data_IF_416537998018
#
_entry.id   IF_416537998018
#
_cell.length_a   1.000
_cell.length_b   1.000
_cell.length_c   1.000
_cell.angle_alpha   90.00
_cell.angle_beta   90.00
_cell.angle_gamma   90.00
#
_symmetry.space_group_name_H-M   'P 1'
#
loop_
_entity.id
_entity.type
_entity.pdbx_description
1 polymer ?
#
# COMPACT_ATOMS: atom_id res chain seq x y z
N UNK A 1 -4.94 -12.70 -4.00
CA UNK A 1 -3.74 -12.17 -4.34
C UNK A 1 -3.70 -10.78 -5.22
N UNK A 2 -4.43 -9.62 -5.01
CA UNK A 2 -5.23 -8.32 -5.68
C UNK A 2 -4.00 -7.65 -5.85
N UNK A 3 -3.60 -7.09 -7.26
CA UNK A 3 -2.60 -6.00 -7.41
C UNK A 3 -3.54 -4.91 -8.08
N UNK A 4 -3.21 -3.51 -7.62
CA UNK A 4 -3.88 -2.45 -7.60
C UNK A 4 -3.80 -2.15 -9.07
N UNK A 5 -4.18 -1.39 -10.00
CA UNK A 5 -3.87 -0.66 -11.25
C UNK A 5 -4.68 0.63 -10.77
N UNK A 6 -4.13 1.67 -10.70
CA UNK A 6 -4.79 2.90 -10.18
C UNK A 6 -4.41 4.04 -11.71
N UNK A 7 -6.09 3.83 -12.23
CA UNK A 7 -6.29 4.85 -13.02
C UNK A 7 -7.58 6.19 -12.70
N UNK A 8 -6.93 6.96 -11.96
CA UNK A 8 -7.73 8.23 -11.63
C UNK A 8 -8.60 7.77 -10.54
N UNK A 9 -8.37 7.23 -9.53
CA UNK A 9 -9.73 7.06 -8.81
C UNK A 9 -10.87 5.83 -8.68
N UNK A 10 -10.09 4.88 -9.67
CA UNK A 10 -11.07 3.56 -10.16
C UNK A 10 -10.38 2.59 -9.81
N UNK A 11 -9.57 1.69 -8.60
CA UNK A 11 -8.63 1.19 -8.31
C UNK A 11 -9.19 -0.19 -9.05
N UNK A 12 -8.53 -0.63 -9.95
CA UNK A 12 -9.17 -1.81 -10.92
C UNK A 12 -8.01 -3.07 -10.08
N UNK A 13 -8.70 -3.96 -9.83
CA UNK A 13 -8.05 -4.77 -9.07
C UNK A 13 -8.20 -5.62 -10.73
N UNK A 14 -6.58 -6.03 -10.74
CA UNK A 14 -6.28 -6.67 -11.80
C UNK A 14 -5.79 -8.10 -11.31
N UNK A 15 -6.25 -8.86 -11.55
CA UNK A 15 -5.74 -10.50 -11.35
C UNK A 15 -4.71 -10.94 -11.71
N UNK A 16 -4.14 -11.30 -10.96
CA UNK A 16 -2.69 -11.72 -11.12
C UNK A 16 -2.39 -12.76 -11.72
N UNK A 17 -2.85 -13.54 -12.36
CA UNK A 17 -2.65 -14.97 -12.74
C UNK A 17 -1.36 -15.73 -12.40
N UNK A 18 -0.88 -15.16 -11.14
CA UNK A 18 0.83 -15.58 -11.04
C UNK A 18 1.67 -14.77 -12.52
N UNK A 19 1.32 -14.07 -13.14
CA UNK A 19 2.68 -13.70 -14.37
C UNK A 19 3.24 -12.75 -13.41
N UNK A 20 2.61 -11.73 -13.47
CA UNK A 20 3.35 -10.27 -12.77
C UNK A 20 3.52 -10.25 -11.63
N UNK A 21 4.83 -10.01 -11.51
CA UNK A 21 5.70 -9.28 -10.38
C UNK A 21 6.06 -8.10 -10.26
N UNK A 22 6.33 -7.04 -9.19
CA UNK A 22 7.39 -5.72 -9.33
C UNK A 22 8.38 -5.95 -10.27
N UNK A 23 9.12 -4.78 -10.65
CA UNK A 23 10.36 -5.26 -11.12
C UNK A 23 11.75 -5.96 -10.19
N UNK A 24 11.00 -5.66 -8.75
CA UNK A 24 11.98 -6.42 -8.10
C UNK A 24 11.53 -7.72 -7.15
N UNK A 25 10.33 -8.00 -7.95
CA UNK A 25 9.81 -9.45 -8.04
C UNK A 25 9.00 -9.27 -6.64
N UNK A 26 8.67 -8.17 -5.70
CA UNK A 26 7.62 -8.32 -4.69
C UNK A 26 6.45 -7.85 -4.57
N UNK A 27 5.54 -8.40 -4.17
CA UNK A 27 4.41 -8.14 -3.94
C UNK A 27 3.92 -7.44 -2.44
N UNK A 28 2.90 -6.80 -2.35
CA UNK A 28 2.09 -6.35 -3.48
C UNK A 28 2.44 -5.00 -4.22
N UNK A 29 2.43 -4.81 -5.18
CA UNK A 29 2.63 -3.42 -5.75
C UNK A 29 1.79 -2.60 -6.61
N UNK A 30 1.94 -1.51 -6.96
CA UNK A 30 0.69 -0.86 -7.95
C UNK A 30 1.43 -0.10 -8.93
N UNK A 31 1.23 0.34 -10.00
CA UNK A 31 1.26 0.76 -11.20
C UNK A 31 0.40 2.04 -11.20
N UNK A 32 0.85 3.51 -11.03
CA UNK A 32 0.33 4.44 -11.29
C UNK A 32 1.00 5.71 -12.17
N UNK A 33 0.48 6.33 -12.95
CA UNK A 33 1.13 6.68 -13.97
C UNK A 33 1.97 6.21 -14.33
N UNK A 34 1.99 5.00 -14.91
CA UNK A 34 3.26 4.18 -15.31
C UNK A 34 4.48 4.59 -15.00
N UNK A 35 4.46 4.96 -13.42
CA UNK A 35 5.63 4.21 -12.45
C UNK A 35 5.03 3.20 -11.42
N UNK A 36 5.97 1.75 -11.14
CA UNK A 36 5.49 1.21 -10.63
C UNK A 36 6.28 1.51 -9.19
N UNK A 37 5.28 1.21 -8.14
CA UNK A 37 5.55 1.47 -6.72
C UNK A 37 5.40 -0.22 -5.46
N UNK A 38 6.50 -0.68 -5.10
CA UNK A 38 6.19 -1.84 -4.75
C UNK A 38 6.15 -1.81 -3.26
N UNK A 39 5.91 -2.36 -1.94
CA UNK A 39 6.12 -2.70 -0.43
C UNK A 39 4.65 -1.95 -0.22
N UNK A 40 4.10 -2.51 0.56
CA UNK A 40 2.88 -2.01 1.41
C UNK A 40 2.64 -0.27 2.02
N UNK A 41 3.67 -0.20 2.83
CA UNK A 41 4.15 0.64 3.44
C UNK A 41 4.31 1.75 2.86
N UNK A 42 5.04 1.47 1.35
CA UNK A 42 4.95 2.39 0.78
C UNK A 42 4.14 2.76 -0.31
N UNK A 43 3.60 1.99 -0.96
CA UNK A 43 2.35 2.09 -1.31
C UNK A 43 1.32 2.81 -0.92
N UNK A 44 0.95 2.68 0.52
CA UNK A 44 0.21 3.62 1.02
C UNK A 44 0.75 4.65 1.23
N UNK A 45 1.81 5.08 1.67
CA UNK A 45 2.32 6.74 2.01
C UNK A 45 2.32 7.66 0.47
N UNK A 46 2.86 6.75 -0.72
CA UNK A 46 2.64 7.69 -1.87
C UNK A 46 1.44 7.81 -2.51
N UNK A 47 0.31 6.52 -2.61
CA UNK A 47 -0.89 6.65 -2.62
C UNK A 47 -1.53 8.08 -1.57
N UNK A 48 -1.32 8.16 -0.55
CA UNK A 48 -1.75 9.10 0.05
C UNK A 48 -1.25 10.56 0.07
N UNK A 49 0.42 10.69 -0.34
CA UNK A 49 0.74 11.63 -0.77
C UNK A 49 0.04 12.20 -2.37
N UNK A 50 0.20 11.34 -2.90
CA UNK A 50 -0.51 11.49 -4.17
C UNK A 50 -1.58 12.30 -4.61
N UNK A 51 -2.43 11.38 -3.66
CA UNK A 51 -4.02 12.44 -3.89
C UNK A 51 -4.32 12.85 -2.59
N UNK A 52 -3.41 13.98 -2.09
CA UNK A 52 -3.58 14.33 -0.56
C UNK A 52 -4.49 13.75 0.09
N UNK A 53 -4.65 12.64 0.61
CA UNK A 53 -5.71 11.66 1.25
C UNK A 53 -4.64 11.17 2.46
N UNK A 54 -4.96 11.66 3.23
CA UNK A 54 -4.72 11.36 5.04
C UNK A 54 -5.33 10.18 5.04
N UNK A 55 -5.15 9.19 5.55
CA UNK A 55 -6.15 8.15 5.82
C UNK A 55 -6.22 7.98 7.47
N UNK A 56 -5.29 8.71 8.26
CA UNK A 56 -5.19 8.83 9.70
C UNK A 56 -5.88 10.13 9.91
N UNK A 57 -6.51 10.64 9.20
CA UNK A 57 -7.45 12.04 9.52
C UNK A 57 -7.99 12.24 10.40
N UNK A 58 -8.72 11.35 10.30
CA UNK A 58 -9.72 11.23 11.92
C UNK A 58 -9.39 10.77 13.30
N UNK A 59 -7.57 10.46 13.33
CA UNK A 59 -7.21 9.79 14.48
C UNK A 59 -6.88 10.72 15.32
N UNK A 60 -6.95 10.70 16.73
CA UNK A 60 -5.79 11.38 17.38
C UNK A 60 -4.10 11.21 17.43
N UNK A 61 -3.66 12.05 18.38
CA UNK A 61 -2.27 11.74 18.30
C UNK A 61 -2.11 10.56 19.25
N UNK A 62 -2.52 10.33 19.97
CA UNK A 62 -2.57 8.86 20.62
C UNK A 62 -2.86 7.49 20.18
N UNK A 63 -3.97 7.92 19.05
CA UNK A 63 -4.77 6.77 18.33
C UNK A 63 -3.62 6.82 17.22
N UNK A 64 -2.78 6.99 16.84
CA UNK A 64 -1.53 7.28 15.62
C UNK A 64 -0.17 6.46 15.97
N UNK A 65 -0.01 6.61 17.20
CA UNK A 65 0.68 5.75 18.21
C UNK A 65 0.05 4.84 18.14
N UNK A 66 -0.69 4.26 18.83
CA UNK A 66 -1.35 2.83 18.92
C UNK A 66 -1.40 2.20 17.38
N UNK A 67 -1.55 2.98 16.45
CA UNK A 67 -1.48 2.82 15.26
C UNK A 67 -0.07 1.81 14.37
N UNK A 68 0.74 2.88 14.81
CA UNK A 68 2.21 2.38 14.44
C UNK A 68 2.78 1.90 14.88
N UNK A 69 2.32 1.40 16.35
CA UNK A 69 2.90 0.33 17.36
C UNK A 69 1.88 -0.90 16.61
N UNK A 70 1.15 -0.90 16.33
CA UNK A 70 0.20 -2.46 16.34
C UNK A 70 0.81 -2.54 15.14
N UNK A 71 1.12 -1.59 13.53
CA UNK A 71 1.52 -2.05 12.06
C UNK A 71 3.06 -3.15 12.90
N UNK A 72 3.75 -1.94 13.00
CA UNK A 72 4.98 -2.61 13.29
C UNK A 72 5.49 -3.54 14.25
N UNK A 73 4.28 -3.95 15.58
CA UNK A 73 4.37 -5.86 15.69
C UNK A 73 3.77 -6.80 14.35
N UNK A 74 3.17 -6.40 13.90
CA UNK A 74 2.19 -7.32 12.97
C UNK A 74 3.60 -7.70 12.00
N UNK A 75 4.36 -6.54 11.48
CA UNK A 75 5.02 -6.48 9.81
C UNK A 75 6.52 -7.55 10.61
N UNK A 76 6.88 -7.09 11.82
CA UNK A 76 8.27 -7.40 12.47
C UNK A 76 7.83 -8.95 13.18
N UNK A 77 6.71 -9.11 13.38
CA UNK A 77 6.60 -10.86 14.87
C UNK A 77 5.12 -11.54 14.68
N UNK A 78 4.24 -11.03 12.99
CA UNK A 78 3.03 -11.90 12.89
C UNK A 78 3.70 -12.21 10.80
N UNK A 79 4.70 -11.67 10.02
CA UNK A 79 4.39 -12.00 8.96
C UNK A 79 5.41 -13.29 8.99
N UNK A 80 4.84 -14.01 8.22
CA UNK A 80 6.22 -15.34 8.03
C UNK A 80 6.23 -15.34 6.18
#
# INVERSE_FOLDING_TARGET
MKVLGCSLLGVRNVDHKMKYKSKKGQLPFVEVNGEEIADSAIIIKELGTRYNKDLDASLTAEQRNVAHATISMIENHFAW
#
